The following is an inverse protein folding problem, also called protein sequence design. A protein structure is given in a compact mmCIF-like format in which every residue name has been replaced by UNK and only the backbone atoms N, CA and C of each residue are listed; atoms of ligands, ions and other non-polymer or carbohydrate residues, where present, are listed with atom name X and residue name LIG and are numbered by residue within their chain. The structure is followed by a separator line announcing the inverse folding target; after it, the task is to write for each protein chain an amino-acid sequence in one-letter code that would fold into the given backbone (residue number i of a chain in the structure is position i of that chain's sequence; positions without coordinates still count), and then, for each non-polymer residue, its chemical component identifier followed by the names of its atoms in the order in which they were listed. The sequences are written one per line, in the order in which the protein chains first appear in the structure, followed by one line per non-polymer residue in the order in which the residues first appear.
data_IF_751339478544
#
_entry.id   IF_751339478544
#
_cell.length_a   1.000
_cell.length_b   1.000
_cell.length_c   1.000
_cell.angle_alpha   90.00
_cell.angle_beta   90.00
_cell.angle_gamma   90.00
#
_symmetry.space_group_name_H-M   'P 1'
#
loop_
_entity.id
_entity.type
_entity.pdbx_description
1 polymer ?
#
# COMPACT_ATOMS: atom_id res chain seq x y z
N UNK A 1 -10.14 8.01 26.48
CA UNK A 1 -10.82 9.07 25.83
C UNK A 1 -10.90 8.69 24.97
N UNK A 2 -12.39 9.05 23.38
CA UNK A 2 -12.52 8.15 22.69
C UNK A 2 -11.62 8.01 21.33
N UNK A 3 -11.41 6.08 21.32
CA UNK A 3 -11.01 5.92 19.80
C UNK A 3 -11.95 5.86 18.57
N UNK A 4 -12.94 6.59 18.98
CA UNK A 4 -14.17 7.14 18.24
C UNK A 4 -14.05 8.51 17.59
N UNK A 5 -13.44 8.78 16.53
CA UNK A 5 -13.72 9.85 15.41
C UNK A 5 -12.42 9.80 14.35
N UNK A 6 -11.26 8.74 14.41
CA UNK A 6 -10.25 9.00 13.45
C UNK A 6 -10.53 8.37 12.02
N UNK A 7 -11.69 7.19 11.83
CA UNK A 7 -11.98 6.39 10.80
C UNK A 7 -12.51 7.22 9.97
N UNK A 8 -13.71 8.17 10.49
CA UNK A 8 -14.16 8.79 9.13
C UNK A 8 -13.58 9.84 9.08
N UNK A 9 -12.30 10.27 9.82
CA UNK A 9 -12.09 11.42 9.51
C UNK A 9 -10.64 10.75 8.27
N UNK A 10 -10.40 9.30 8.56
CA UNK A 10 -9.19 9.07 7.71
C UNK A 10 -9.67 8.98 6.19
N UNK A 11 -11.28 8.22 6.63
CA UNK A 11 -12.14 7.78 5.71
C UNK A 11 -12.43 9.21 3.97
N UNK A 12 -13.17 10.41 4.84
CA UNK A 12 -13.11 11.49 4.13
C UNK A 12 -11.64 11.84 3.42
N UNK A 13 -10.40 11.92 4.10
CA UNK A 13 -10.04 12.10 3.88
C UNK A 13 -8.63 11.43 2.39
N UNK A 14 -9.01 9.79 2.71
CA UNK A 14 -8.97 9.08 1.45
C UNK A 14 -9.78 9.48 0.21
N UNK A 15 -11.18 10.01 0.79
CA UNK A 15 -11.89 10.09 -0.35
C UNK A 15 -12.02 11.48 -1.38
N UNK A 16 -10.90 12.09 -0.59
CA UNK A 16 -10.57 13.19 -1.47
C UNK A 16 -9.67 13.41 -2.12
N UNK A 17 -8.71 11.86 -2.68
CA UNK A 17 -7.57 11.74 -3.30
C UNK A 17 -8.06 11.45 -3.91
N UNK A 18 -7.05 11.50 -5.28
CA UNK A 18 -7.17 10.79 -6.74
C UNK A 18 -6.55 9.83 -6.63
N UNK A 19 -7.55 8.31 -7.34
CA UNK A 19 -6.62 7.23 -7.16
C UNK A 19 -6.08 7.26 -8.50
N UNK A 20 -4.67 6.92 -8.67
CA UNK A 20 -3.90 6.74 -9.74
C UNK A 20 -3.68 4.95 -9.63
N UNK A 21 -4.29 4.22 -11.14
CA UNK A 21 -3.64 3.04 -11.59
C UNK A 21 -2.18 2.81 -10.78
N UNK A 22 -1.74 1.26 -10.54
CA UNK A 22 -0.67 1.39 -10.37
C UNK A 22 0.32 1.54 -11.62
N UNK A 23 0.26 0.82 -12.55
CA UNK A 23 1.17 0.92 -13.53
C UNK A 23 1.74 2.54 -13.90
N UNK A 24 0.93 3.70 -13.73
CA UNK A 24 0.86 5.10 -13.74
C UNK A 24 2.04 5.26 -12.56
N UNK A 25 2.37 4.92 -11.56
CA UNK A 25 3.31 5.00 -10.12
C UNK A 25 4.55 5.37 -10.76
N UNK A 26 5.40 6.51 -10.43
CA UNK A 26 6.36 6.53 -11.06
C UNK A 26 7.00 7.91 -10.11
N UNK A 27 8.11 8.37 -9.09
CA UNK A 27 8.49 9.06 -8.81
C UNK A 27 8.70 10.87 -9.43
N UNK A 28 7.82 10.50 -10.83
CA UNK A 28 7.85 12.17 -11.12
C UNK A 28 6.26 12.41 -11.15
N UNK A 29 5.67 11.69 -10.30
CA UNK A 29 4.07 11.86 -10.01
C UNK A 29 3.77 13.39 -9.74
N UNK A 30 3.18 14.43 -10.25
CA UNK A 30 2.57 15.49 -9.43
C UNK A 30 1.63 15.25 -8.41
N UNK A 31 2.13 16.27 -7.39
CA UNK A 31 1.13 16.46 -6.17
C UNK A 31 0.87 15.45 -5.44
N UNK A 32 1.78 14.53 -5.46
CA UNK A 32 2.08 13.16 -4.39
C UNK A 32 1.14 12.87 -3.27
N UNK A 33 0.88 14.13 -2.50
CA UNK A 33 0.36 13.87 -1.61
C UNK A 33 -1.14 13.68 -1.64
N UNK A 34 -1.60 14.48 -3.04
CA UNK A 34 -3.49 14.58 -3.18
C UNK A 34 -3.70 13.17 -4.03
N UNK A 35 -2.70 12.42 -4.23
CA UNK A 35 -3.15 11.02 -4.99
C UNK A 35 -3.17 9.81 -3.67
N UNK A 36 -3.66 9.09 -3.88
CA UNK A 36 -3.61 7.02 -4.08
C UNK A 36 -4.08 6.48 -4.40
N UNK A 37 -3.36 5.01 -4.01
CA UNK A 37 -3.39 4.13 -4.90
C UNK A 37 -4.29 3.02 -3.99
N UNK A 38 -5.25 2.32 -5.22
CA UNK A 38 -5.99 1.25 -4.91
C UNK A 38 -5.33 -0.17 -5.10
N UNK A 39 -5.70 -1.05 -4.12
CA UNK A 39 -5.15 -2.47 -4.51
C UNK A 39 -5.66 -3.74 -3.76
N UNK A 40 -5.41 -4.96 -4.04
CA UNK A 40 -5.54 -6.33 -3.30
C UNK A 40 -4.06 -6.56 -2.76
N UNK A 41 -4.31 -7.11 -1.65
CA UNK A 41 -3.41 -7.58 -0.66
C UNK A 41 -2.33 -8.79 -1.33
N UNK A 42 -1.26 -8.91 -1.72
CA UNK A 42 -1.00 -10.31 -2.35
C UNK A 42 0.22 -10.88 -1.24
N UNK A 43 1.32 -11.08 -1.60
CA UNK A 43 2.30 -11.50 -0.63
C UNK A 43 2.57 -10.82 0.41
N UNK A 44 2.73 -11.01 1.77
CA UNK A 44 2.98 -10.03 3.08
C UNK A 44 4.59 -10.72 3.53
N UNK A 45 5.20 -9.99 3.74
CA UNK A 45 6.53 -10.20 4.66
C UNK A 45 6.32 -9.85 5.99
N UNK A 46 6.42 -10.07 6.79
CA UNK A 46 5.77 -10.16 8.33
C UNK A 46 6.74 -9.49 8.94
N UNK A 47 6.53 -8.14 9.76
CA UNK A 47 7.28 -7.39 10.60
C UNK A 47 8.55 -8.38 11.49
N UNK A 48 9.88 -7.90 11.08
CA UNK A 48 10.55 -8.04 11.67
C UNK A 48 11.59 -7.21 12.37
N UNK A 49 11.84 -7.41 13.60
CA UNK A 49 12.35 -6.78 15.05
C UNK A 49 13.14 -5.97 14.85
N UNK A 50 14.58 -6.81 14.28
CA UNK A 50 15.80 -6.36 13.77
C UNK A 50 15.95 -5.25 12.97
N UNK A 51 15.16 -5.51 11.64
CA UNK A 51 15.30 -4.01 10.90
C UNK A 51 14.02 -3.07 10.85
N UNK A 52 13.46 -3.72 11.98
CA UNK A 52 12.13 -3.08 11.88
C UNK A 52 11.34 -2.59 10.99
N UNK A 53 11.17 -3.30 10.07
CA UNK A 53 10.51 -3.36 8.57
C UNK A 53 9.25 -4.00 8.81
N UNK A 54 8.45 -4.18 7.41
CA UNK A 54 7.18 -4.71 7.07
C UNK A 54 6.97 -4.72 5.75
N UNK A 55 6.71 -5.20 4.65
CA UNK A 55 6.71 -5.39 3.40
C UNK A 55 5.26 -6.38 2.50
N UNK A 56 4.91 -5.78 1.81
CA UNK A 56 3.61 -6.26 1.34
C UNK A 56 3.75 -5.97 -0.30
N UNK A 57 2.94 -6.61 -1.44
CA UNK A 57 2.60 -6.18 -2.40
C UNK A 57 1.33 -6.03 -2.28
N UNK A 58 1.09 -5.06 -3.21
CA UNK A 58 -0.75 -4.61 -3.62
C UNK A 58 -0.59 -5.05 -5.43
N UNK A 59 -1.77 -5.49 -5.55
CA UNK A 59 -2.00 -5.69 -7.04
C UNK A 59 -3.31 -5.19 -7.76
N UNK A 60 -3.34 -4.68 -8.67
CA UNK A 60 -4.78 -4.05 -9.37
C UNK A 60 -5.85 -5.60 -8.98
N UNK A 61 -6.95 -4.83 -8.61
CA UNK A 61 -8.37 -5.97 -8.70
C UNK A 61 -8.52 -6.24 -9.56
N UNK A 62 -8.49 -5.61 -10.95
CA UNK A 62 -8.86 -5.89 -12.39
C UNK A 62 -7.64 -6.75 -12.89
N UNK A 63 -7.74 -8.35 -13.62
CA UNK A 63 -6.68 -9.25 -13.82
C UNK A 63 -6.05 -8.62 -14.61
N UNK A 64 -6.69 -7.86 -15.61
CA UNK A 64 -6.01 -7.29 -16.81
C UNK A 64 -5.76 -6.26 -16.66
N UNK A 65 -5.26 -5.61 -15.81
CA UNK A 65 -4.38 -4.38 -15.08
C UNK A 65 -3.69 -4.97 -14.55
N UNK A 66 -3.50 -5.77 -13.08
CA UNK A 66 -2.48 -6.55 -13.01
C UNK A 66 -1.84 -7.56 -13.74
N UNK A 67 -2.22 -7.82 -14.70
CA UNK A 67 -0.83 -8.11 -15.46
C UNK A 67 0.11 -7.49 -16.50
N UNK A 68 -0.29 -6.07 -16.21
CA UNK A 68 0.38 -4.83 -17.03
C UNK A 68 0.91 -4.18 -16.31
N UNK A 69 1.88 -4.81 -15.55
CA UNK A 69 2.78 -3.47 -14.57
C UNK A 69 1.64 -3.55 -13.25
N UNK A 70 0.42 -3.53 -13.03
CA UNK A 70 -0.54 -3.65 -12.35
C UNK A 70 0.15 -4.12 -10.64
N UNK A 71 1.50 -4.11 -10.28
CA UNK A 71 1.70 -4.70 -8.90
C UNK A 71 2.59 -3.58 -8.34
N UNK A 72 2.79 -3.77 -7.14
CA UNK A 72 3.48 -2.42 -6.61
C UNK A 72 4.18 -3.47 -5.10
N UNK A 73 5.63 -3.07 -4.39
CA UNK A 73 5.76 -3.13 -3.34
C UNK A 73 6.02 -1.79 -2.51
N UNK A 74 5.38 -2.30 -1.43
CA UNK A 74 5.66 -1.55 -0.70
C UNK A 74 6.02 -2.02 0.83
N UNK A 75 7.41 -1.22 1.18
CA UNK A 75 8.12 -1.68 2.28
C UNK A 75 7.89 -0.16 3.50
N UNK A 76 7.48 -0.84 4.78
CA UNK A 76 7.38 0.20 5.66
C UNK A 76 8.77 0.00 6.43
N UNK A 77 9.21 0.87 7.40
CA UNK A 77 9.84 0.90 8.06
C UNK A 77 9.85 1.30 9.39
N UNK A 78 10.46 1.68 10.79
CA UNK A 78 10.45 1.81 11.79
C UNK A 78 8.44 2.20 12.58
N UNK A 79 8.48 3.20 12.74
CA UNK A 79 7.13 3.74 13.60
C UNK A 79 5.93 3.61 12.22
N UNK A 80 6.00 3.14 10.98
CA UNK A 80 4.87 3.09 10.18
C UNK A 80 4.73 1.52 10.04
N UNK A 81 5.77 0.84 10.32
CA UNK A 81 5.89 -0.89 10.07
C UNK A 81 5.84 -1.58 11.36
N UNK A 82 5.90 -0.48 12.66
CA UNK A 82 5.02 -0.88 14.03
C UNK A 82 3.44 -0.80 13.53
N UNK A 83 3.19 0.33 13.52
CA UNK A 83 2.14 0.94 13.78
C UNK A 83 1.12 -0.31 12.14
N UNK A 84 1.54 -0.98 11.74
CA UNK A 84 0.64 -1.64 10.84
C UNK A 84 0.64 -3.05 11.18
N UNK A 85 1.35 -3.56 12.28
CA UNK A 85 1.15 -4.85 13.19
C UNK A 85 0.53 -4.97 13.54
N UNK A 86 -0.67 -3.60 14.07
CA UNK A 86 -1.78 -3.49 14.75
C UNK A 86 -3.20 -3.51 13.85
N UNK A 87 -2.70 -3.13 12.74
CA UNK A 87 -3.96 -3.53 11.78
C UNK A 87 -3.80 -5.20 10.90
N UNK A 88 -5.20 -5.79 11.35
CA UNK A 88 -5.39 -7.21 11.07
C UNK A 88 -5.93 -6.77 9.14
N UNK A 89 -5.16 -7.03 8.27
CA UNK A 89 -5.42 -7.64 6.86
C UNK A 89 -4.77 -8.66 6.16
N UNK A 90 -4.99 -9.31 5.37
CA UNK A 90 -4.48 -10.38 4.58
C UNK A 90 -4.60 -10.69 3.34
N UNK A 91 -4.24 -11.41 2.47
CA UNK A 91 -4.33 -11.35 1.20
C UNK A 91 -5.58 -11.72 0.93
N UNK A 92 -5.52 -11.20 -0.04
CA UNK A 92 -7.13 -10.90 -1.17
C UNK A 92 -7.91 -9.54 -0.54
N UNK A 93 -7.58 -9.02 0.74
CA UNK A 93 -8.05 -7.44 1.41
C UNK A 93 -7.77 -6.71 0.44
N UNK A 94 -8.73 -5.45 -0.03
CA UNK A 94 -8.39 -4.69 -0.59
C UNK A 94 -8.21 -3.50 0.43
N UNK A 95 -7.33 -2.38 0.01
CA UNK A 95 -6.60 -1.40 0.46
C UNK A 95 -6.99 0.02 -0.30
N UNK A 96 -6.96 1.11 0.28
CA UNK A 96 -6.64 2.17 0.09
C UNK A 96 -5.73 3.19 0.37
N UNK A 97 -4.50 3.58 -0.25
CA UNK A 97 -3.44 3.92 0.26
C UNK A 97 -3.28 5.15 -0.16
N UNK A 98 -2.82 6.11 0.42
CA UNK A 98 -1.96 7.39 0.27
C UNK A 98 -0.58 7.52 -0.27
N UNK A 99 -0.57 8.05 -1.20
CA UNK A 99 1.41 8.21 -1.64
C UNK A 99 1.77 9.54 -0.40
N UNK A 100 0.92 10.16 0.08
CA UNK A 100 1.19 11.17 0.51
C UNK A 100 2.25 9.92 2.16
N UNK A 101 3.40 10.91 2.07
CA UNK A 101 4.55 10.70 2.60
C UNK A 101 5.59 9.65 2.14
N UNK A 102 5.15 9.16 0.65
CA UNK A 102 5.94 8.07 0.16
C UNK A 102 7.11 8.64 -0.34
N UNK A 103 8.17 7.61 0.14
CA UNK A 103 9.65 7.52 -0.65
C UNK A 103 9.90 6.59 -1.33
N UNK A 104 10.18 6.84 -2.82
CA UNK A 104 10.17 6.47 -4.06
C UNK A 104 12.09 5.21 -3.78
N UNK A 105 11.69 4.38 -4.46
CA UNK A 105 13.23 3.19 -3.97
C UNK A 105 12.85 2.20 -5.43
N UNK A 106 13.73 1.94 -6.02
CA UNK A 106 14.09 0.84 -7.22
C UNK A 106 13.67 -0.33 -6.18
N UNK A 107 12.69 -1.43 -7.27
CA UNK A 107 12.20 -2.76 -6.60
C UNK A 107 13.38 -3.11 -7.01
N UNK A 108 14.49 -3.62 -6.15
CA UNK A 108 15.61 -4.63 -6.12
C UNK A 108 15.08 -6.24 -5.60
N UNK A 109 13.80 -6.19 -5.34
CA UNK A 109 13.85 -7.62 -4.40
C UNK A 109 13.65 -8.87 -4.86
N UNK A 110 14.44 -9.80 -4.48
CA UNK A 110 14.78 -10.86 -5.29
C UNK A 110 12.97 -11.59 -5.72
N UNK A 111 13.38 -12.56 -6.47
CA UNK A 111 12.02 -12.82 -6.82
C UNK A 111 10.72 -12.46 -7.69
N UNK A 112 11.26 -11.16 -8.28
CA UNK A 112 10.41 -10.29 -9.17
C UNK A 112 10.66 -11.22 -10.45
N UNK A 113 9.20 -11.11 -10.46
CA UNK A 113 8.59 -11.46 -11.98
C UNK A 113 8.81 -10.05 -12.72
N UNK A 114 9.09 -10.37 -13.61
CA UNK A 114 9.39 -9.32 -14.82
C UNK A 114 8.21 -8.88 -15.57
N UNK A 115 7.53 -8.06 -15.79
CA UNK A 115 6.09 -7.56 -16.03
C UNK A 115 5.06 -7.83 -15.39
N UNK A 116 5.70 -8.11 -14.47
CA UNK A 116 4.30 -8.36 -12.92
C UNK A 116 3.61 -6.64 -12.31
N UNK A 117 5.31 -6.14 -11.92
CA UNK A 117 5.24 -4.99 -10.83
C UNK A 117 5.58 -3.85 -11.74
N UNK A 118 5.49 -2.72 -11.23
CA UNK A 118 6.17 -1.54 -11.89
C UNK A 118 7.71 -1.64 -11.17
N UNK A 119 8.58 -0.70 -11.67
CA UNK A 119 10.22 -0.44 -11.29
C UNK A 119 10.96 -0.69 -10.20
N UNK A 120 9.60 0.37 -9.38
CA UNK A 120 9.13 1.24 -8.26
C UNK A 120 8.83 0.60 -7.03
N UNK A 121 9.46 0.55 -5.94
CA UNK A 121 8.59 0.93 -4.65
C UNK A 121 8.29 1.90 -3.57
N UNK A 122 6.98 1.52 -3.07
CA UNK A 122 6.87 2.51 -2.50
C UNK A 122 7.43 2.76 -0.94
N UNK A 123 8.12 3.29 -0.24
CA UNK A 123 8.55 2.95 0.93
C UNK A 123 7.94 4.36 1.97
N UNK A 124 7.78 3.87 3.43
CA UNK A 124 7.10 4.99 4.02
C UNK A 124 8.02 4.67 5.07
N UNK A 125 8.22 5.89 5.99
CA UNK A 125 9.55 5.78 7.35
C UNK A 125 8.37 6.12 8.51
N UNK A 126 7.28 7.60 8.47
CA UNK A 126 6.41 7.97 9.47
C UNK A 126 5.36 7.93 9.19
N UNK A 127 4.55 8.49 7.99
CA UNK A 127 3.57 8.47 7.73
C UNK A 127 3.11 7.68 6.97
N UNK A 128 1.76 7.25 7.58
CA UNK A 128 1.15 5.98 6.66
C UNK A 128 -0.59 6.31 6.83
N UNK A 129 -1.37 6.28 5.99
CA UNK A 129 -2.37 7.10 5.65
C UNK A 129 -3.34 5.68 4.85
N UNK A 130 -3.99 4.54 5.36
CA UNK A 130 -4.56 3.82 4.53
C UNK A 130 -6.08 3.02 4.92
N UNK A 131 -6.89 2.69 4.55
CA UNK A 131 -8.08 2.18 5.12
C UNK A 131 -7.89 0.71 4.07
N UNK A 132 -8.32 -0.14 5.00
CA UNK A 132 -8.29 -1.80 4.53
C UNK A 132 -10.16 -1.87 4.63
N UNK A 133 -10.29 -2.51 3.57
CA UNK A 133 -11.69 -3.65 3.38
C UNK A 133 -11.38 -4.89 3.62
N UNK A 134 -11.68 -5.91 4.39
CA UNK A 134 -11.50 -6.84 5.05
C UNK A 134 -12.16 -8.16 3.67
N UNK A 135 -11.94 -8.95 3.06
CA UNK A 135 -12.53 -9.89 1.90
C UNK A 135 -13.63 -10.22 2.82
N UNK A 136 -15.10 -10.44 2.92
CA UNK A 136 -15.92 -10.75 3.56
C UNK A 136 -16.68 -12.28 2.90
N UNK A 137 -15.40 -13.24 3.00
CA UNK A 137 -16.07 -14.44 2.71
C UNK A 137 -17.02 -14.79 3.72
N UNK A 138 -18.43 -15.33 3.32
CA UNK A 138 -19.50 -16.08 3.95
C UNK A 138 -19.37 -17.07 3.40
N UNK A 139 -19.32 -18.46 4.67
CA UNK A 139 -19.29 -20.11 4.78
C UNK A 139 -20.47 -20.41 4.84
#
# INVERSE_FOLDING_TARGET
MAALDNGDAIAALLASKTITPIAQLNPDLPAQSSLAVRGEVGITWPYNSVTKTLAFLIAEPDVRLRRAHGQVRIELHGPSAKSLTKCEFGAGDELLLSLDGVEWAKDTSPGRIPGSRIDWQLQFKEKLVLQVRPVNLVF
#
